data_IF_075561671615
#
_entry.id   IF_075561671615
#
_cell.length_a   1.000
_cell.length_b   1.000
_cell.length_c   1.000
_cell.angle_alpha   90.00
_cell.angle_beta   90.00
_cell.angle_gamma   90.00
#
_symmetry.space_group_name_H-M   'P 1'
#
loop_
_entity.id
_entity.type
_entity.pdbx_description
1 polymer ?
#
# COMPACT_ATOMS: atom_id res chain seq x y z
N UNK A 1 -13.18 -15.63 -4.54
CA UNK A 1 -12.87 -15.82 -3.01
C UNK A 1 -13.87 -16.22 -2.33
N UNK A 2 -13.70 -17.37 -1.42
CA UNK A 2 -14.97 -18.21 -0.84
C UNK A 2 -15.20 -17.88 0.68
N UNK A 3 -16.26 -17.17 0.70
CA UNK A 3 -16.38 -16.58 1.93
C UNK A 3 -17.32 -18.14 3.04
N UNK A 4 -17.35 -17.87 4.07
CA UNK A 4 -17.18 -19.13 5.16
C UNK A 4 -19.30 -19.08 5.18
N UNK A 5 -19.79 -18.03 4.91
CA UNK A 5 -20.73 -18.26 4.68
C UNK A 5 -21.56 -18.09 3.05
N UNK A 6 -20.58 -18.66 2.71
CA UNK A 6 -21.33 -19.06 0.85
C UNK A 6 -22.09 -20.50 1.14
N UNK A 7 -23.08 -20.13 0.48
CA UNK A 7 -23.75 -21.30 0.15
C UNK A 7 -23.20 -22.20 -0.69
N UNK A 8 -23.45 -23.98 -0.57
CA UNK A 8 -22.39 -25.34 -1.21
C UNK A 8 -22.33 -25.07 -2.70
N UNK A 9 -23.43 -24.98 -3.54
CA UNK A 9 -23.55 -24.51 -4.80
C UNK A 9 -22.50 -23.89 -5.51
N UNK A 10 -22.27 -22.77 -4.36
CA UNK A 10 -21.26 -21.19 -4.91
C UNK A 10 -19.64 -21.88 -5.03
N UNK A 11 -19.36 -22.48 -3.31
CA UNK A 11 -18.18 -23.35 -3.23
C UNK A 11 -18.20 -24.59 -4.68
N UNK A 12 -19.01 -25.11 -5.03
CA UNK A 12 -18.48 -25.77 -6.47
C UNK A 12 -18.50 -25.41 -7.59
N UNK A 13 -19.25 -24.57 -7.81
CA UNK A 13 -19.48 -23.73 -8.98
C UNK A 13 -18.00 -22.48 -8.91
N UNK A 14 -17.37 -22.00 -7.77
CA UNK A 14 -15.94 -21.34 -7.90
C UNK A 14 -14.52 -22.74 -8.07
N UNK A 15 -15.23 -23.74 -7.63
CA UNK A 15 -13.96 -24.85 -7.63
C UNK A 15 -13.86 -25.28 -9.20
N UNK A 16 -15.11 -25.92 -9.69
CA UNK A 16 -15.00 -25.92 -11.30
C UNK A 16 -14.43 -24.46 -11.99
N UNK A 17 -14.40 -23.63 -11.39
CA UNK A 17 -14.49 -22.37 -12.61
C UNK A 17 -12.65 -21.86 -12.22
N UNK A 18 -12.05 -22.57 -11.45
CA UNK A 18 -10.61 -22.40 -11.14
C UNK A 18 -9.83 -21.99 -12.40
N UNK A 19 -9.57 -23.15 -13.15
CA UNK A 19 -8.76 -23.27 -14.19
C UNK A 19 -9.15 -21.69 -15.25
N UNK A 20 -10.12 -21.22 -15.18
CA UNK A 20 -10.19 -19.70 -15.70
C UNK A 20 -10.10 -18.65 -14.93
N UNK A 21 -10.04 -18.89 -13.61
CA UNK A 21 -9.81 -17.68 -12.80
C UNK A 21 -7.93 -17.75 -13.24
N UNK A 22 -7.29 -18.79 -12.97
CA UNK A 22 -5.92 -18.91 -13.13
C UNK A 22 -5.52 -18.31 -14.48
N UNK A 23 -6.16 -18.47 -14.97
CA UNK A 23 -5.82 -17.96 -16.72
C UNK A 23 -5.48 -15.99 -16.64
N UNK A 24 -6.51 -15.63 -15.62
CA UNK A 24 -6.60 -14.33 -15.71
C UNK A 24 -5.20 -13.87 -14.66
N UNK A 25 -4.65 -14.55 -13.71
CA UNK A 25 -3.47 -14.24 -13.20
C UNK A 25 -1.98 -14.66 -14.22
N UNK A 26 -2.40 -15.08 -15.22
CA UNK A 26 -1.47 -15.11 -16.56
C UNK A 26 -1.17 -13.88 -16.87
N UNK A 27 -2.63 -13.32 -17.52
CA UNK A 27 -3.05 -12.17 -18.25
C UNK A 27 -2.91 -10.83 -17.21
N UNK A 28 -2.77 -10.48 -15.83
CA UNK A 28 -2.51 -9.52 -14.82
C UNK A 28 -1.42 -8.99 -15.33
N UNK A 29 0.15 -9.84 -15.55
CA UNK A 29 1.39 -9.03 -15.75
C UNK A 29 1.07 -8.52 -16.73
N UNK A 30 0.04 -8.57 -18.39
CA UNK A 30 0.73 -7.97 -19.46
C UNK A 30 -0.14 -6.72 -19.41
N UNK A 31 -1.43 -6.81 -18.18
CA UNK A 31 -2.06 -5.68 -18.64
C UNK A 31 -1.03 -4.45 -17.34
N UNK A 32 -0.42 -5.06 -16.69
CA UNK A 32 0.76 -4.16 -15.66
C UNK A 32 1.46 -3.29 -16.67
N UNK A 33 2.27 -4.14 -17.08
CA UNK A 33 3.10 -4.01 -17.95
C UNK A 33 2.69 -3.13 -19.26
N UNK A 34 1.08 -3.54 -19.80
CA UNK A 34 0.54 -2.51 -21.02
C UNK A 34 0.40 -0.67 -20.11
N UNK A 35 -0.21 -0.72 -19.06
CA UNK A 35 -0.24 0.03 -18.30
C UNK A 35 0.83 1.03 -18.07
N UNK A 36 1.48 0.24 -17.48
CA UNK A 36 3.19 0.81 -17.09
C UNK A 36 4.13 1.35 -18.86
N UNK A 37 3.61 0.68 -19.86
CA UNK A 37 4.57 1.93 -21.04
C UNK A 37 3.63 2.76 -21.83
N UNK A 38 2.33 2.50 -21.21
CA UNK A 38 1.59 3.89 -22.10
C UNK A 38 1.88 4.50 -20.97
N UNK A 39 1.58 5.05 -19.43
CA UNK A 39 2.17 5.74 -18.40
C UNK A 39 3.60 5.97 -18.55
N UNK A 40 4.45 5.89 -19.94
CA UNK A 40 5.84 6.12 -20.10
C UNK A 40 6.68 5.57 -18.85
N UNK A 41 6.95 4.11 -19.05
CA UNK A 41 7.27 3.11 -17.50
C UNK A 41 7.05 3.62 -16.23
N UNK A 42 5.73 3.82 -16.22
CA UNK A 42 5.21 4.15 -14.48
C UNK A 42 5.32 2.64 -13.57
N UNK A 43 6.00 2.12 -12.80
CA UNK A 43 5.59 1.46 -11.97
C UNK A 43 4.32 0.57 -11.47
N UNK A 44 3.67 -0.06 -11.58
CA UNK A 44 2.20 -0.59 -11.16
C UNK A 44 2.57 -0.95 -9.87
N UNK A 45 1.88 -0.24 -9.16
CA UNK A 45 1.69 -0.85 -7.51
C UNK A 45 0.66 -1.84 -7.08
N UNK A 46 0.83 -2.94 -6.63
CA UNK A 46 -0.18 -3.49 -5.71
C UNK A 46 -0.32 -2.76 -4.40
N UNK A 47 -0.99 -2.26 -3.34
CA UNK A 47 -1.22 -2.34 -2.08
C UNK A 47 -1.57 -3.78 -1.57
N UNK A 48 -0.60 -3.71 -0.70
CA UNK A 48 -0.63 -4.65 0.71
C UNK A 48 -1.45 -4.85 0.85
N UNK A 49 -2.38 -4.03 1.49
CA UNK A 49 -3.56 -3.76 1.83
C UNK A 49 -4.82 -3.80 1.30
N UNK A 50 -5.27 -4.06 0.26
CA UNK A 50 -6.40 -3.57 -0.39
C UNK A 50 -7.13 -4.53 0.05
N UNK A 51 -8.73 -4.93 -0.21
CA UNK A 51 -9.70 -5.60 -0.26
C UNK A 51 -9.18 -6.62 -1.00
N UNK A 52 -9.51 -7.94 -0.46
CA UNK A 52 -8.61 -9.38 -1.01
C UNK A 52 -9.79 -8.98 -2.78
N UNK A 53 -9.32 -8.86 -4.17
CA UNK A 53 -10.08 -8.80 -5.12
C UNK A 53 -9.74 -10.36 -5.92
N UNK A 54 -10.75 -10.13 -6.57
CA UNK A 54 -10.28 -10.90 -8.32
C UNK A 54 -9.71 -10.24 -9.11
N UNK A 55 -9.23 -11.66 -9.24
CA UNK A 55 -7.45 -11.37 -10.76
C UNK A 55 -8.62 -10.98 -11.85
N UNK A 56 -9.73 -11.29 -12.14
CA UNK A 56 -10.45 -10.77 -13.10
C UNK A 56 -10.91 -9.45 -12.98
N UNK A 57 -11.31 -8.99 -12.06
CA UNK A 57 -11.35 -7.25 -11.56
C UNK A 57 -10.81 -6.39 -11.89
N UNK A 58 -9.59 -7.07 -10.82
CA UNK A 58 -8.10 -6.19 -10.71
C UNK A 58 -7.53 -5.80 -12.54
N UNK A 59 -7.64 -7.02 -13.43
CA UNK A 59 -7.19 -7.18 -14.66
C UNK A 59 -8.12 -6.00 -15.41
N UNK A 60 -9.03 -5.98 -15.31
CA UNK A 60 -10.70 -5.02 -15.70
C UNK A 60 -10.20 -3.41 -15.51
N UNK A 61 -10.14 -3.24 -14.13
CA UNK A 61 -9.47 -2.16 -13.46
C UNK A 61 -8.69 -1.43 -14.46
N UNK A 62 -7.51 -2.08 -14.81
CA UNK A 62 -6.41 -2.00 -15.52
C UNK A 62 -6.32 -1.45 -16.77
N UNK A 63 -7.68 -2.10 -17.43
CA UNK A 63 -7.64 -2.39 -18.68
C UNK A 63 -8.51 -0.73 -18.99
N UNK A 64 -9.99 -0.59 -18.28
CA UNK A 64 -10.68 0.61 -18.06
C UNK A 64 -9.27 1.86 -18.13
N UNK A 65 -8.71 2.27 -16.82
CA UNK A 65 -7.18 2.66 -17.13
C UNK A 65 -6.68 3.24 -18.62
N UNK A 66 -5.77 2.29 -19.14
CA UNK A 66 -5.43 2.19 -19.87
C UNK A 66 -5.99 2.69 -21.57
N UNK A 67 -7.30 1.94 -21.37
CA UNK A 67 -8.29 2.90 -22.74
C UNK A 67 -8.61 4.31 -22.16
N UNK A 68 -8.94 4.46 -21.29
CA UNK A 68 -9.30 5.92 -20.95
C UNK A 68 -7.90 6.52 -21.05
N UNK A 69 -6.47 6.16 -20.93
CA UNK A 69 -5.62 6.87 -20.98
C UNK A 69 -5.24 7.13 -23.13
N UNK A 70 -5.48 5.67 -23.58
CA UNK A 70 -5.53 5.71 -24.84
C UNK A 70 -6.37 6.88 -25.30
N UNK A 71 -7.70 6.92 -25.31
CA UNK A 71 -8.25 7.75 -25.44
C UNK A 71 -8.16 9.54 -25.29
N UNK A 72 -7.27 9.65 -24.39
CA UNK A 72 -6.33 10.91 -24.10
C UNK A 72 -5.55 11.08 -25.59
N UNK A 73 -4.68 10.32 -25.57
CA UNK A 73 -3.25 10.28 -26.27
C UNK A 73 -3.49 10.05 -27.99
N UNK A 74 -4.90 9.85 -28.33
CA UNK A 74 -5.33 9.86 -29.69
C UNK A 74 -6.11 11.38 -29.62
N UNK A 75 -6.01 12.07 -28.92
CA UNK A 75 -6.73 13.58 -29.20
C UNK A 75 -5.59 14.59 -28.62
N UNK A 76 -4.39 14.71 -27.85
CA UNK A 76 -3.83 15.22 -27.05
C UNK A 76 -2.13 14.57 -26.89
N UNK A 77 -1.10 15.09 -26.59
CA UNK A 77 0.09 15.25 -26.28
C UNK A 77 0.50 14.99 -24.73
N UNK A 78 1.27 14.05 -24.04
CA UNK A 78 1.35 14.01 -22.77
C UNK A 78 2.15 15.59 -22.49
N UNK A 79 1.84 16.14 -21.50
CA UNK A 79 2.72 17.79 -20.70
C UNK A 79 4.10 17.79 -21.33
N UNK A 80 4.54 18.97 -22.07
CA UNK A 80 6.11 18.82 -22.05
C UNK A 80 6.79 18.90 -20.58
N UNK A 81 6.25 19.15 -19.77
CA UNK A 81 6.74 19.10 -18.42
C UNK A 81 7.67 17.43 -17.93
N UNK A 82 6.15 16.36 -18.48
CA UNK A 82 7.06 15.06 -18.09
C UNK A 82 8.23 14.32 -19.18
N UNK A 83 8.69 14.23 -17.96
CA UNK A 83 9.92 13.31 -18.13
C UNK A 83 9.74 12.33 -19.06
N UNK A 84 11.21 11.21 -19.76
CA UNK A 84 10.64 10.96 -20.48
C UNK A 84 10.22 9.38 -20.28
N UNK A 85 10.45 9.28 -18.94
CA UNK A 85 9.77 8.08 -18.15
C UNK A 85 9.75 8.51 -16.57
N UNK A 86 8.43 7.66 -16.35
CA UNK A 86 8.11 7.52 -14.74
C UNK A 86 8.34 6.75 -13.93
N UNK A 87 9.36 5.71 -14.37
CA UNK A 87 10.26 4.54 -13.94
C UNK A 87 10.33 4.95 -12.24
N UNK A 88 10.52 6.35 -11.77
CA UNK A 88 10.65 6.43 -10.20
C UNK A 88 9.05 6.67 -9.23
N UNK A 89 8.28 6.51 -10.25
CA UNK A 89 6.85 6.94 -9.28
C UNK A 89 6.25 4.92 -9.72
N UNK A 90 5.35 4.98 -8.76
CA UNK A 90 4.41 4.22 -8.67
C UNK A 90 2.76 4.56 -8.31
N UNK A 91 2.04 3.73 -9.23
CA UNK A 91 0.74 4.12 -9.60
C UNK A 91 0.01 2.93 -9.19
N UNK A 92 -1.03 2.99 -8.04
CA UNK A 92 -1.97 1.93 -8.10
C UNK A 92 -3.22 2.44 -8.40
N UNK A 93 -3.54 1.49 -8.98
CA UNK A 93 -5.36 1.20 -9.92
C UNK A 93 -6.20 0.70 -8.16
N UNK A 94 -7.39 1.25 -7.75
CA UNK A 94 -8.45 0.83 -6.86
C UNK A 94 -9.55 0.97 -7.64
N UNK A 95 -11.09 0.00 -6.75
CA UNK A 95 -12.14 0.34 -7.17
C UNK A 95 -12.46 1.87 -8.13
N UNK A 96 -13.42 1.29 -8.65
CA UNK A 96 -14.27 2.49 -9.62
C UNK A 96 -14.96 3.88 -8.37
N UNK A 97 -14.80 3.30 -7.19
CA UNK A 97 -15.09 4.28 -5.85
C UNK A 97 -14.13 4.96 -5.44
N UNK A 98 -12.84 4.32 -5.90
CA UNK A 98 -11.08 4.36 -5.22
C UNK A 98 -10.97 6.09 -5.13
N UNK A 99 -9.69 6.59 -4.42
CA UNK A 99 -9.56 8.12 -4.47
C UNK A 99 -8.37 8.35 -5.13
N UNK A 100 -8.79 9.56 -5.77
CA UNK A 100 -7.14 10.32 -6.73
C UNK A 100 -6.63 11.06 -5.76
N UNK A 101 -5.60 10.50 -5.50
CA UNK A 101 -4.83 10.89 -4.40
C UNK A 101 -3.11 10.23 -4.42
N UNK A 102 -2.26 11.55 -3.98
CA UNK A 102 -0.90 10.92 -3.51
C UNK A 102 -1.24 10.22 -1.91
N UNK A 103 -0.69 8.84 -2.00
CA UNK A 103 -0.76 8.36 -0.59
C UNK A 103 0.33 8.62 0.23
N UNK A 104 0.34 8.45 1.13
CA UNK A 104 1.87 8.83 2.54
C UNK A 104 3.05 8.92 2.11
N UNK A 105 3.23 7.26 1.89
CA UNK A 105 4.38 6.17 0.72
C UNK A 105 4.63 7.39 -0.32
N UNK A 106 4.26 8.29 -0.74
CA UNK A 106 4.00 9.07 -2.34
C UNK A 106 3.88 8.11 -3.63
N UNK A 107 3.11 7.09 -3.66
CA UNK A 107 2.33 6.50 -5.03
C UNK A 107 1.03 7.24 -5.21
N UNK A 108 1.16 7.36 -6.28
CA UNK A 108 -0.10 7.91 -7.04
C UNK A 108 -1.37 6.54 -6.71
N UNK A 109 -2.33 7.05 -6.19
CA UNK A 109 -3.40 6.13 -6.55
C UNK A 109 -5.13 6.94 -7.28
N UNK A 110 -4.90 5.93 -7.95
CA UNK A 110 -6.99 5.99 -8.93
C UNK A 110 -7.40 5.24 -9.15
N UNK A 111 -8.95 5.71 -9.19
CA UNK A 111 -10.17 4.70 -9.35
C UNK A 111 -9.72 4.48 -10.67
N UNK A 112 -9.98 3.00 -11.00
CA UNK A 112 -10.36 3.18 -12.28
C UNK A 112 -11.08 3.43 -13.41
N UNK A 113 -12.51 3.75 -12.96
CA UNK A 113 -12.84 5.14 -14.09
C UNK A 113 -12.41 6.65 -14.06
N UNK A 114 -11.28 7.00 -13.69
CA UNK A 114 -10.52 8.06 -14.02
C UNK A 114 -10.48 8.71 -15.26
N UNK A 115 -11.00 9.45 -15.90
CA UNK A 115 -10.09 10.09 -17.03
C UNK A 115 -8.85 10.25 -17.44
N UNK A 116 -9.18 10.61 -18.68
CA UNK A 116 -7.51 10.20 -18.96
C UNK A 116 -7.09 11.73 -18.85
N UNK A 117 -7.95 12.06 -19.11
CA UNK A 117 -7.12 13.94 -18.88
C UNK A 117 -7.11 14.15 -17.28
N UNK A 118 -7.61 14.09 -16.40
CA UNK A 118 -8.06 14.00 -15.13
C UNK A 118 -6.82 13.69 -14.50
N UNK A 119 -6.16 11.96 -14.78
CA UNK A 119 -5.14 11.29 -14.47
C UNK A 119 -3.97 11.96 -14.75
N UNK A 120 -4.17 12.85 -16.14
CA UNK A 120 -2.52 13.21 -16.59
C UNK A 120 -2.31 14.53 -16.16
N UNK A 121 -3.40 15.02 -15.73
CA UNK A 121 -3.34 16.89 -14.80
C UNK A 121 -2.84 16.35 -13.16
N UNK A 122 -3.39 15.39 -12.66
CA UNK A 122 -3.10 15.49 -11.31
C UNK A 122 -1.51 14.44 -11.07
N UNK A 123 -1.52 13.92 -12.16
CA UNK A 123 0.32 13.34 -11.91
C UNK A 123 0.93 14.46 -12.20
N UNK A 124 0.69 15.32 -13.44
CA UNK A 124 1.35 16.49 -13.73
C UNK A 124 1.50 17.51 -12.33
N UNK A 125 0.47 17.37 -11.59
CA UNK A 125 0.12 18.85 -10.81
C UNK A 125 1.07 18.37 -9.39
N UNK A 126 1.13 16.47 -9.20
CA UNK A 126 1.15 15.87 -7.70
C UNK A 126 3.11 14.97 -7.79
N UNK A 127 3.12 15.44 -9.52
CA UNK A 127 5.02 15.13 -9.38
C UNK A 127 5.86 15.06 -8.13
N UNK A 128 6.48 16.55 -7.87
CA UNK A 128 6.87 17.07 -7.24
C UNK A 128 6.69 16.27 -5.83
N UNK A 129 5.05 16.71 -4.84
CA UNK A 129 4.70 16.07 -3.47
C UNK A 129 5.03 14.58 -3.93
N UNK A 130 4.74 14.16 -4.66
CA UNK A 130 5.07 12.97 -4.74
C UNK A 130 6.48 12.28 -4.32
N UNK A 131 7.65 13.02 -4.95
CA UNK A 131 8.73 12.55 -4.94
C UNK A 131 9.22 12.82 -3.33
N UNK A 132 9.14 13.90 -2.77
CA UNK A 132 9.58 14.62 -1.72
C UNK A 132 8.83 13.54 0.20
N UNK A 133 7.50 12.79 -0.25
CA UNK A 133 7.16 11.66 -0.41
C UNK A 133 7.62 10.55 -0.07
N UNK A 134 8.06 10.17 -0.58
CA UNK A 134 8.93 8.87 -1.43
C UNK A 134 10.16 9.24 -0.96
N UNK A 135 10.96 9.81 -1.14
CA UNK A 135 12.35 10.10 -0.23
C UNK A 135 12.08 10.50 1.41
N UNK A 136 11.51 11.05 1.87
CA UNK A 136 11.07 10.73 3.42
C UNK A 136 10.19 9.43 4.05
N UNK A 137 9.54 8.55 3.11
CA UNK A 137 9.06 7.43 3.56
C UNK A 137 10.29 6.24 3.67
N UNK A 138 11.09 6.88 2.12
CA UNK A 138 12.53 5.63 2.48
C UNK A 138 12.95 5.82 3.83
N UNK A 139 13.80 7.22 4.15
CA UNK A 139 14.69 7.88 5.09
C UNK A 139 13.98 7.23 6.35
N UNK A 140 12.47 7.64 6.26
CA UNK A 140 12.10 6.89 8.13
C UNK A 140 12.06 5.55 7.77
N UNK A 141 11.97 4.53 6.97
CA UNK A 141 12.20 2.87 7.23
C UNK A 141 13.64 3.15 6.97
N UNK A 142 14.27 3.44 7.10
CA UNK A 142 15.93 3.07 7.75
C UNK A 142 16.15 3.76 9.30
N UNK A 143 15.41 5.31 9.38
CA UNK A 143 15.48 5.24 10.88
C UNK A 143 14.22 4.25 11.86
N UNK A 144 13.23 4.27 10.99
CA UNK A 144 12.16 2.92 12.00
C UNK A 144 13.23 1.76 12.38
N UNK A 145 13.93 0.90 11.60
CA UNK A 145 14.54 -0.09 11.85
C UNK A 145 15.50 0.12 12.83
N UNK A 146 16.53 0.98 12.44
CA UNK A 146 17.23 1.80 13.66
C UNK A 146 17.05 1.46 15.41
N UNK A 147 15.57 2.01 15.09
CA UNK A 147 15.23 2.16 16.74
C UNK A 147 14.15 0.93 16.90
N UNK A 148 13.72 -0.01 16.10
CA UNK A 148 13.57 -0.89 16.29
C UNK A 148 14.30 -1.65 17.00
N UNK A 149 15.68 -1.97 16.34
CA UNK A 149 16.36 -2.32 17.13
C UNK A 149 17.55 -2.19 18.17
N UNK A 150 17.20 -0.79 18.28
CA UNK A 150 18.17 -0.23 19.81
C UNK A 150 17.09 -0.38 20.94
N UNK A 151 15.74 -0.29 20.42
CA UNK A 151 14.41 -0.21 21.51
C UNK A 151 14.88 -1.77 22.21
N UNK A 152 14.45 -2.62 21.11
CA UNK A 152 14.38 -4.11 21.43
C UNK A 152 15.54 -4.55 22.33
N UNK A 153 16.60 -3.79 21.98
CA UNK A 153 18.03 -4.53 22.46
C UNK A 153 18.03 -3.70 24.31
N UNK A 154 17.69 -2.69 24.34
CA UNK A 154 17.82 -1.79 25.54
C UNK A 154 16.57 -1.73 26.24
N UNK A 155 15.10 -2.65 26.00
CA UNK A 155 14.60 -3.04 26.79
C UNK A 155 14.37 -4.72 27.15
N UNK A 156 15.12 -5.16 26.25
CA UNK A 156 14.96 -6.80 25.93
C UNK A 156 13.89 -7.68 25.85
N UNK A 157 13.57 -6.76 24.76
CA UNK A 157 12.08 -7.14 24.18
C UNK A 157 12.51 -8.52 23.72
N UNK A 158 11.51 -9.93 24.22
CA UNK A 158 11.29 -10.53 23.22
C UNK A 158 11.13 -10.50 21.71
N UNK A 159 10.30 -9.68 21.26
CA UNK A 159 9.90 -9.46 19.75
C UNK A 159 9.34 -8.15 20.29
N UNK A 160 10.02 -7.10 19.11
CA UNK A 160 8.89 -5.79 18.57
C UNK A 160 8.53 -5.61 17.04
N UNK A 161 7.04 -5.55 17.38
CA UNK A 161 6.46 -5.81 16.06
C UNK A 161 5.72 -4.33 15.90
N UNK A 162 4.63 -4.10 14.44
CA UNK A 162 3.37 -3.24 14.46
C UNK A 162 2.79 -3.85 13.68
N UNK A 163 1.57 -2.64 14.01
CA UNK A 163 0.01 -3.27 13.20
C UNK A 163 0.68 -2.24 11.59
N UNK A 164 0.27 -2.98 10.32
CA UNK A 164 0.27 -2.82 9.35
C UNK A 164 -0.08 -1.31 8.59
N UNK A 165 -1.25 -0.75 9.82
CA UNK A 165 -1.54 0.99 9.60
C UNK A 165 -0.68 1.69 10.39
N UNK A 166 0.39 1.32 10.98
CA UNK A 166 1.05 2.11 11.65
C UNK A 166 2.38 2.98 10.51
N UNK A 167 2.43 3.91 9.95
CA UNK A 167 3.49 4.40 9.05
C UNK A 167 4.61 4.42 9.69
N UNK A 168 6.17 4.62 9.10
CA UNK A 168 7.09 4.85 10.00
C UNK A 168 7.02 6.51 10.61
N UNK A 169 6.45 7.12 10.35
CA UNK A 169 6.58 8.39 11.32
C UNK A 169 6.21 8.13 12.34
N UNK A 170 5.09 7.10 12.61
CA UNK A 170 4.63 6.82 13.88
C UNK A 170 4.95 5.95 14.73
N UNK A 171 5.95 5.20 14.27
CA UNK A 171 6.47 4.32 14.95
C UNK A 171 7.86 4.96 15.54
N UNK A 172 8.51 5.63 14.55
CA UNK A 172 9.50 6.18 15.15
C UNK A 172 9.21 7.29 16.13
N UNK A 173 8.18 7.81 16.26
CA UNK A 173 7.55 8.49 17.32
C UNK A 173 7.16 7.72 18.75
N UNK A 174 6.70 6.49 18.53
CA UNK A 174 6.21 5.42 19.59
C UNK A 174 7.63 4.94 20.24
N UNK A 175 8.55 4.84 19.16
CA UNK A 175 10.03 4.19 19.80
C UNK A 175 10.77 5.41 20.29
N UNK A 176 10.93 6.64 20.24
CA UNK A 176 11.30 7.64 20.81
C UNK A 176 10.91 7.58 22.33
N UNK A 177 9.38 7.64 22.65
CA UNK A 177 8.92 7.83 23.72
C UNK A 177 9.84 6.31 24.43
N UNK A 178 9.56 5.14 24.27
CA UNK A 178 9.46 3.74 24.83
C UNK A 178 10.55 4.04 24.94
N UNK A 179 12.08 4.55 24.35
CA UNK A 179 13.07 4.97 24.57
C UNK A 179 13.83 5.93 26.05
N UNK A 180 12.67 6.68 26.54
CA UNK A 180 12.74 7.41 27.37
C UNK A 180 12.32 6.63 28.43
N UNK A 181 10.55 5.88 28.31
CA UNK A 181 10.56 5.18 29.46
C UNK A 181 11.43 3.83 29.87
N UNK A 182 12.31 3.60 29.49
CA UNK A 182 13.29 2.16 29.77
C UNK A 182 13.19 2.08 31.33
N UNK A 183 12.68 2.98 32.35
CA UNK A 183 12.69 2.15 33.72
C UNK A 183 11.53 1.40 33.72
N UNK A 184 10.66 0.82 33.24
CA UNK A 184 9.56 -0.07 33.15
C UNK A 184 10.17 -1.29 32.74
N UNK A 185 9.81 -2.47 33.36
CA UNK A 185 10.14 -3.63 33.24
C UNK A 185 9.74 -4.24 32.04
N UNK A 186 10.45 -4.14 30.91
CA UNK A 186 9.80 -4.38 29.47
C UNK A 186 10.92 -6.24 29.27
N UNK A 187 11.54 -6.26 30.14
CA UNK A 187 12.11 -7.84 29.78
C UNK A 187 11.20 -9.19 29.27
N UNK A 188 11.67 -9.71 28.37
CA UNK A 188 10.98 -10.67 27.81
C UNK A 188 10.06 -10.63 27.06
N UNK A 189 9.37 -9.32 27.19
CA UNK A 189 7.95 -8.82 26.23
C UNK A 189 8.11 -9.09 24.76
N UNK A 190 6.63 -9.66 24.51
CA UNK A 190 6.58 -9.28 23.17
C UNK A 190 5.41 -7.99 22.86
N UNK A 191 6.14 -7.59 22.45
CA UNK A 191 5.60 -6.24 21.98
C UNK A 191 4.67 -5.30 21.03
N UNK A 192 3.94 -5.29 20.39
CA UNK A 192 3.45 -4.51 19.56
C UNK A 192 2.75 -3.37 19.84
N UNK A 193 2.95 -2.69 18.61
CA UNK A 193 2.65 -1.10 18.60
C UNK A 193 1.45 -0.94 17.11
N UNK A 194 0.35 -0.90 18.03
CA UNK A 194 -1.14 -0.53 17.40
C UNK A 194 -1.76 0.56 17.69
N UNK A 195 -2.85 0.84 17.10
CA UNK A 195 -3.67 1.84 18.13
C UNK A 195 -4.78 1.66 19.10
N UNK A 196 -4.51 0.90 19.73
CA UNK A 196 -5.13 0.43 20.98
C UNK A 196 -4.57 -0.23 21.75
N UNK A 197 -4.88 -0.14 23.11
CA UNK A 197 -4.15 -1.03 24.42
C UNK A 197 -4.77 -2.42 24.04
N UNK A 198 -4.30 -3.31 24.46
CA UNK A 198 -5.15 -4.76 24.39
C UNK A 198 -3.42 -5.43 24.98
N UNK A 199 -4.15 -7.21 25.27
CA UNK A 199 -2.94 -8.64 25.34
C UNK A 199 -3.31 -9.45 24.93
N UNK A 200 -3.16 -10.37 23.88
CA UNK A 200 -3.62 -11.10 23.34
C UNK A 200 -3.33 -12.37 23.62
N UNK A 201 -4.54 -12.97 23.60
CA UNK A 201 -4.14 -14.66 24.34
C UNK A 201 -3.12 -15.12 23.93
N UNK A 202 -1.96 -15.08 23.26
CA UNK A 202 -0.57 -15.57 23.20
C UNK A 202 0.24 -14.78 23.73
N UNK A 203 0.15 -13.82 24.54
CA UNK A 203 1.04 -12.87 25.59
C UNK A 203 1.36 -11.59 24.37
N UNK A 204 0.99 -11.51 23.95
CA UNK A 204 1.53 -10.17 23.09
C UNK A 204 0.66 -8.60 23.74
N UNK A 205 1.62 -8.08 23.99
CA UNK A 205 0.95 -6.55 24.69
C UNK A 205 1.07 -5.56 23.44
N UNK A 206 -0.02 -5.25 23.14
CA UNK A 206 -0.48 -4.31 22.62
C UNK A 206 -0.72 -3.17 23.26
N UNK A 207 0.20 -1.68 22.61
CA UNK A 207 0.24 -0.56 23.24
C UNK A 207 -0.27 0.48 21.59
N UNK A 208 -0.72 1.79 21.48
CA UNK A 208 -1.28 2.57 20.73
C UNK A 208 0.14 2.86 20.66
N UNK A 209 0.45 3.89 19.44
CA UNK A 209 1.62 4.18 19.11
C UNK A 209 1.88 5.97 19.76
N UNK A 210 0.88 6.03 20.09
CA UNK A 210 0.80 7.54 21.00
C UNK A 210 0.56 7.28 22.45
N UNK A 211 0.52 6.54 22.67
CA UNK A 211 0.44 5.97 24.47
C UNK A 211 0.76 6.95 25.34
N UNK A 212 0.01 7.00 26.11
CA UNK A 212 0.27 8.49 27.55
C UNK A 212 0.97 7.63 28.19
N UNK A 213 1.57 8.25 28.70
CA UNK A 213 2.82 8.25 30.02
C UNK A 213 1.53 8.52 31.39
N UNK A 214 1.43 7.79 32.06
CA UNK A 214 0.63 8.15 33.57
C UNK A 214 2.12 8.08 34.54
#
# INVERSE_FOLDING_TARGET
MLFTGDVLNNWIDFIKNIPQQDAYLKIVPVYEQTLSQVLRSIQIGRRKFMPKQQASGYANYLMKVTTSLNDYLGKQKYPKIWPDSLKEFTIVVESEAGPLMVSPTGQFITPATCPGTILVDFITQHMKQARERMHKYEEDKHIEQELIDECTNLLKLQSLTKDDAITPDKMISALRDLRLNHSQNFQDLKLHISNYYSVLSDGIVCIPWDFKQY
#
